data_IF_811176213724
#
_entry.id   IF_811176213724
#
_cell.length_a   1.000
_cell.length_b   1.000
_cell.length_c   1.000
_cell.angle_alpha   90.00
_cell.angle_beta   90.00
_cell.angle_gamma   90.00
#
_symmetry.space_group_name_H-M   'P 1'
#
loop_
_entity.id
_entity.type
_entity.pdbx_description
1 polymer ?
#
# COMPACT_ATOMS: atom_id res chain seq x y z
N UNK A 1 0.46 13.95 5.17
CA UNK A 1 1.47 14.09 3.78
C UNK A 1 2.51 13.29 4.56
N UNK A 2 3.25 13.81 4.25
CA UNK A 2 5.14 13.04 4.94
C UNK A 2 4.93 13.12 6.33
N UNK A 3 4.51 13.67 6.72
CA UNK A 3 4.39 14.11 8.34
C UNK A 3 3.53 12.96 8.84
N UNK A 4 2.87 12.60 8.22
CA UNK A 4 1.48 11.61 9.08
C UNK A 4 2.25 10.22 8.67
N UNK A 5 2.68 10.06 7.44
CA UNK A 5 3.62 8.34 7.56
C UNK A 5 5.09 8.73 8.23
N UNK A 6 5.54 9.48 9.06
CA UNK A 6 6.40 9.46 9.48
C UNK A 6 6.09 8.78 11.17
N UNK A 7 4.49 9.65 11.21
CA UNK A 7 4.28 9.43 12.80
C UNK A 7 3.71 7.81 12.92
N UNK A 8 2.87 7.53 11.86
CA UNK A 8 2.79 5.89 11.02
C UNK A 8 4.08 5.52 12.23
N UNK A 9 5.31 5.59 11.11
CA UNK A 9 6.47 4.71 11.00
C UNK A 9 6.65 4.85 12.72
N UNK A 10 6.90 5.70 13.71
CA UNK A 10 7.31 6.08 14.70
C UNK A 10 6.40 5.39 15.56
N UNK A 11 5.50 4.39 15.19
CA UNK A 11 4.12 3.41 15.87
C UNK A 11 3.23 4.73 16.76
N UNK A 12 2.94 6.35 16.36
CA UNK A 12 2.81 7.28 16.45
C UNK A 12 0.96 6.99 15.79
N UNK A 13 -0.09 6.23 15.44
CA UNK A 13 -0.76 6.37 14.89
C UNK A 13 -2.23 7.03 14.85
N UNK A 14 -1.86 7.08 16.31
CA UNK A 14 -2.99 7.71 17.28
C UNK A 14 -2.81 9.59 16.75
N UNK A 15 -1.97 9.71 17.11
CA UNK A 15 -1.19 11.03 16.87
C UNK A 15 -1.20 11.45 15.23
N UNK A 16 -1.08 10.36 14.19
CA UNK A 16 -1.33 10.29 12.78
C UNK A 16 -2.61 10.81 12.31
N UNK A 17 -3.61 10.31 13.15
CA UNK A 17 -4.81 10.25 13.11
C UNK A 17 -5.41 11.95 13.24
N UNK A 18 -5.45 12.35 14.26
CA UNK A 18 -5.37 13.55 14.69
C UNK A 18 -4.97 14.82 13.55
N UNK A 19 -3.63 14.30 13.70
CA UNK A 19 -3.22 15.25 12.20
C UNK A 19 -3.96 15.58 11.27
N UNK A 20 -4.54 14.30 10.50
CA UNK A 20 -5.19 14.05 9.86
C UNK A 20 -6.83 14.48 9.51
N UNK A 21 -7.41 14.23 10.98
CA UNK A 21 -8.44 14.87 11.13
C UNK A 21 -8.76 16.28 11.25
N UNK A 22 -7.65 17.03 11.83
CA UNK A 22 -7.83 18.20 11.45
C UNK A 22 -7.35 18.86 10.40
N UNK A 23 -6.66 18.28 9.03
CA UNK A 23 -6.46 18.72 8.08
C UNK A 23 -7.50 18.29 7.17
N UNK A 24 -8.83 17.51 7.32
CA UNK A 24 -10.04 16.76 6.92
C UNK A 24 -10.90 18.26 7.73
N UNK A 25 -10.79 18.88 9.10
CA UNK A 25 -11.43 20.19 9.34
C UNK A 25 -11.04 21.66 8.43
N UNK A 26 -10.05 21.39 8.33
CA UNK A 26 -10.02 22.85 7.78
C UNK A 26 -10.03 23.02 5.97
N UNK A 27 -10.25 21.75 5.41
CA UNK A 27 -10.41 21.20 4.11
C UNK A 27 -11.98 21.39 3.95
N UNK A 28 -12.83 21.19 4.93
CA UNK A 28 -14.27 21.21 5.20
C UNK A 28 -14.88 22.10 4.24
N UNK A 29 -14.34 23.66 4.43
CA UNK A 29 -15.32 24.61 3.77
C UNK A 29 -14.54 24.85 2.23
N UNK A 30 -13.59 24.00 1.75
CA UNK A 30 -12.81 24.89 1.01
C UNK A 30 -13.49 24.08 -0.78
N UNK A 31 -14.52 23.59 -0.50
CA UNK A 31 -15.57 23.12 -1.90
C UNK A 31 -14.40 21.87 -2.69
N UNK A 32 -12.89 21.74 -2.05
CA UNK A 32 -12.63 20.29 -2.99
C UNK A 32 -12.78 19.07 -2.04
N UNK A 33 -13.93 18.22 -2.76
CA UNK A 33 -14.26 17.03 -3.06
C UNK A 33 -13.30 16.17 -3.36
N UNK A 34 -12.50 16.65 -4.01
CA UNK A 34 -11.14 15.34 -4.31
C UNK A 34 -10.35 15.10 -3.27
N UNK A 35 -9.93 15.91 -2.23
CA UNK A 35 -9.24 15.86 -0.97
C UNK A 35 -9.44 15.11 0.07
N UNK A 36 -11.08 15.70 0.12
CA UNK A 36 -11.79 14.84 1.19
C UNK A 36 -11.76 13.29 1.20
N UNK A 37 -11.79 13.11 -0.18
CA UNK A 37 -11.77 11.49 -0.90
C UNK A 37 -11.10 10.96 -0.48
N UNK A 38 -9.55 11.62 -0.67
CA UNK A 38 -8.02 10.90 -0.54
C UNK A 38 -7.71 11.21 1.27
N UNK A 39 -8.31 12.36 1.78
CA UNK A 39 -8.28 12.32 2.88
C UNK A 39 -8.86 11.07 4.02
N UNK A 40 -10.20 11.42 3.45
CA UNK A 40 -10.84 9.96 4.15
C UNK A 40 -10.09 8.42 3.95
N UNK A 41 -9.65 8.49 2.58
CA UNK A 41 -8.68 6.88 2.48
C UNK A 41 -7.33 6.96 3.06
N UNK A 42 -6.80 7.89 3.55
CA UNK A 42 -5.87 8.03 4.35
C UNK A 42 -5.75 7.83 5.75
N UNK A 43 -7.03 8.34 6.46
CA UNK A 43 -8.02 7.48 7.52
C UNK A 43 -8.15 6.35 7.53
N UNK A 44 -8.47 5.73 6.77
CA UNK A 44 -8.90 4.78 6.73
C UNK A 44 -7.24 3.76 7.06
N UNK A 45 -6.23 4.26 5.83
CA UNK A 45 -4.79 3.43 5.87
C UNK A 45 -4.47 3.58 7.32
N UNK A 46 -4.90 4.89 8.36
CA UNK A 46 -3.99 4.85 9.41
C UNK A 46 -5.07 4.14 10.52
N UNK A 47 -6.57 3.56 10.06
CA UNK A 47 -7.03 2.94 10.86
C UNK A 47 -6.37 0.82 10.57
N UNK A 48 -6.33 0.71 9.56
CA UNK A 48 -5.98 -0.74 9.27
C UNK A 48 -4.21 -0.61 10.01
N UNK A 49 -3.39 0.21 9.91
CA UNK A 49 -2.10 0.17 11.14
C UNK A 49 -2.55 0.08 12.71
N UNK A 50 -3.54 0.69 12.78
CA UNK A 50 -4.11 0.02 13.92
C UNK A 50 -5.23 -0.58 14.20
N UNK A 51 -5.16 -1.64 13.41
CA UNK A 51 -6.05 -2.67 13.53
C UNK A 51 -7.73 -2.46 13.62
N UNK A 52 -8.30 -1.08 13.48
CA UNK A 52 -9.39 -0.75 13.58
C UNK A 52 -10.32 -1.23 12.33
N UNK A 53 -10.58 -2.34 12.20
CA UNK A 53 -11.28 -2.69 11.21
C UNK A 53 -12.41 -2.46 10.72
N UNK A 54 -13.05 -1.93 12.06
CA UNK A 54 -14.86 -1.53 11.61
C UNK A 54 -14.71 -0.09 10.99
N UNK A 55 -13.88 0.76 11.14
CA UNK A 55 -13.57 2.00 10.67
C UNK A 55 -12.82 1.84 9.32
N UNK A 56 -12.35 0.56 8.46
CA UNK A 56 -11.75 0.12 7.67
C UNK A 56 -13.29 -0.16 6.82
N UNK A 57 -13.72 -0.57 7.13
CA UNK A 57 -15.46 -1.72 6.76
C UNK A 57 -15.67 -0.18 6.32
N UNK A 58 -16.11 0.81 7.72
CA UNK A 58 -17.68 1.73 7.04
C UNK A 58 -16.34 2.55 5.74
N UNK A 59 -15.26 2.85 5.89
CA UNK A 59 -14.86 3.43 4.70
C UNK A 59 -14.97 2.68 2.97
N UNK A 60 -14.93 1.59 3.68
CA UNK A 60 -15.12 0.30 2.48
C UNK A 60 -16.23 0.53 1.79
N UNK A 61 -17.33 0.32 2.60
CA UNK A 61 -19.09 0.61 2.17
C UNK A 61 -19.33 1.86 1.82
N UNK A 62 -18.80 3.25 1.96
CA UNK A 62 -19.32 4.15 2.19
C UNK A 62 -18.49 5.27 1.13
N UNK A 63 -17.12 4.97 0.90
CA UNK A 63 -16.36 5.55 0.05
C UNK A 63 -15.46 5.19 -0.85
N UNK A 64 -15.09 3.96 -1.05
CA UNK A 64 -14.43 2.48 -1.96
C UNK A 64 -14.94 3.21 -3.32
N UNK A 65 -14.11 3.29 -4.47
CA UNK A 65 -14.41 3.31 -5.66
C UNK A 65 -15.39 1.63 -6.10
N UNK A 66 -16.15 2.04 -6.75
CA UNK A 66 -17.40 0.72 -6.57
C UNK A 66 -16.70 -0.31 -7.98
N UNK A 67 -15.77 0.13 -8.84
CA UNK A 67 -16.03 -0.32 -10.37
C UNK A 67 -14.70 -0.01 -10.70
N UNK A 68 -13.71 -1.04 -10.75
CA UNK A 68 -12.51 -1.22 -11.60
C UNK A 68 -12.49 -0.26 -13.00
N UNK A 69 -13.45 -0.60 -13.63
CA UNK A 69 -13.80 0.47 -15.08
C UNK A 69 -13.89 2.15 -14.74
N UNK A 70 -14.11 2.31 -13.49
CA UNK A 70 -14.44 3.82 -13.27
C UNK A 70 -12.29 4.42 -12.57
N UNK A 71 -11.61 3.53 -13.05
CA UNK A 71 -9.97 4.01 -12.61
C UNK A 71 -9.90 5.47 -13.35
N UNK A 72 -9.13 6.03 -12.79
CA UNK A 72 -8.55 7.47 -13.44
C UNK A 72 -7.56 7.54 -12.59
N UNK A 73 -6.51 8.48 -12.89
CA UNK A 73 -5.18 8.62 -12.19
C UNK A 73 -5.66 9.34 -10.93
N UNK A 74 -6.90 10.23 -10.54
CA UNK A 74 -6.83 11.10 -9.26
C UNK A 74 -7.58 10.32 -8.24
N UNK A 75 -8.22 9.01 -8.51
CA UNK A 75 -8.76 7.98 -8.13
C UNK A 75 -7.30 7.48 -7.46
N UNK A 76 -6.14 6.96 -8.10
CA UNK A 76 -5.23 5.35 -7.79
C UNK A 76 -4.86 5.27 -6.36
N UNK A 77 -4.99 6.26 -5.26
CA UNK A 77 -4.51 6.34 -4.23
C UNK A 77 -6.25 5.54 -3.48
N UNK A 78 -7.25 5.92 -3.85
CA UNK A 78 -7.99 5.09 -3.18
C UNK A 78 -8.22 3.64 -3.32
N UNK A 79 -7.66 3.41 -5.08
CA UNK A 79 -7.99 2.21 -5.51
C UNK A 79 -6.94 1.03 -4.64
N UNK A 80 -5.52 1.71 -4.58
CA UNK A 80 -4.75 1.26 -3.37
C UNK A 80 -5.20 0.74 -2.22
N UNK A 81 -5.93 1.87 -1.60
CA UNK A 81 -6.64 1.62 -0.21
C UNK A 81 -7.54 0.55 -0.24
N UNK A 82 -8.42 0.78 -0.98
CA UNK A 82 -9.34 -0.35 -1.26
C UNK A 82 -8.71 -1.97 -1.94
N UNK A 83 -7.98 -2.57 -2.10
CA UNK A 83 -7.03 -3.39 -2.20
C UNK A 83 -6.54 -3.71 -0.66
N UNK A 84 -5.91 -2.67 -0.50
CA UNK A 84 -5.53 -2.93 1.16
C UNK A 84 -6.44 -3.58 2.25
N UNK A 85 -8.04 -2.38 2.45
CA UNK A 85 -9.12 -3.38 2.93
C UNK A 85 -9.51 -4.49 2.42
N UNK A 86 -9.58 -4.48 0.99
CA UNK A 86 -9.65 -6.73 0.44
C UNK A 86 -8.98 -6.87 0.90
N UNK A 87 -7.82 -7.03 1.11
CA UNK A 87 -6.72 -7.94 1.76
C UNK A 87 -6.90 -8.29 3.46
N UNK A 88 -7.44 -6.90 4.15
CA UNK A 88 -7.43 -7.27 5.86
C UNK A 88 -8.68 -8.23 5.68
N UNK A 89 -9.36 -8.07 4.72
CA UNK A 89 -10.80 -8.71 4.67
C UNK A 89 -10.82 -10.19 4.53
N UNK A 90 -9.07 -10.79 3.68
CA UNK A 90 -9.07 -12.12 3.30
C UNK A 90 -9.88 -12.12 1.75
N UNK A 91 -9.70 -11.43 0.92
CA UNK A 91 -10.39 -11.26 0.18
C UNK A 91 -9.48 -10.98 -1.27
N UNK A 92 -8.23 -11.31 -1.48
CA UNK A 92 -7.41 -11.76 -2.41
C UNK A 92 -8.17 -10.96 -3.88
N UNK A 93 -8.99 -11.96 -3.95
CA UNK A 93 -9.60 -12.04 -5.56
C UNK A 93 -10.21 -10.98 -5.69
N UNK A 94 -10.93 -9.84 -4.84
CA UNK A 94 -10.96 -8.44 -4.55
C UNK A 94 -10.51 -7.93 -4.92
N UNK A 95 -9.16 -7.63 -4.45
CA UNK A 95 -7.94 -7.19 -4.28
C UNK A 95 -7.30 -6.91 -5.66
N UNK A 96 -6.96 -8.09 -6.13
CA UNK A 96 -6.58 -8.30 -7.58
C UNK A 96 -7.08 -7.47 -9.07
N UNK A 97 -8.70 -8.28 -8.82
CA UNK A 97 -9.71 -7.52 -9.88
C UNK A 97 -9.34 -5.64 -9.48
N UNK A 98 -9.60 -5.12 -8.46
CA UNK A 98 -9.68 -4.04 -7.42
C UNK A 98 -7.96 -3.03 -8.92
N UNK A 99 -6.68 -3.51 -8.35
CA UNK A 99 -5.88 -3.90 -8.56
C UNK A 99 -5.69 -3.65 -10.45
N UNK A 100 -6.50 -4.75 -11.10
CA UNK A 100 -6.31 -4.83 -12.43
C UNK A 100 -5.90 -3.42 -13.37
N UNK A 101 -6.70 -2.35 -13.28
CA UNK A 101 -6.67 -1.09 -14.41
C UNK A 101 -5.56 -0.43 -13.91
N UNK A 102 -4.54 -0.42 -12.51
CA UNK A 102 -3.70 0.27 -12.19
C UNK A 102 -2.81 -0.31 -13.06
N UNK A 103 -2.44 -1.19 -13.55
CA UNK A 103 -1.11 -2.03 -14.18
C UNK A 103 -0.73 -0.97 -15.33
N UNK A 104 -1.93 -1.48 -16.69
CA UNK A 104 -1.70 -0.73 -17.90
C UNK A 104 -1.27 1.10 -17.38
N UNK A 105 -1.72 1.32 -16.10
CA UNK A 105 -1.60 2.78 -16.39
C UNK A 105 0.10 3.62 -15.39
N UNK A 106 0.25 2.12 -14.99
CA UNK A 106 1.56 2.74 -14.66
C UNK A 106 2.65 2.43 -14.96
N UNK A 107 2.29 1.56 -16.28
CA UNK A 107 3.71 0.97 -17.70
C UNK A 107 3.78 2.11 -18.08
N UNK A 108 2.50 2.74 -18.78
CA UNK A 108 2.21 3.55 -19.61
C UNK A 108 2.46 5.17 -18.85
N UNK A 109 2.20 5.41 -17.75
CA UNK A 109 2.74 6.49 -16.81
C UNK A 109 3.92 6.72 -16.41
N UNK A 110 4.87 5.78 -16.32
CA UNK A 110 6.17 5.60 -15.63
C UNK A 110 5.85 5.86 -14.53
N UNK A 111 4.67 5.56 -13.16
CA UNK A 111 4.51 5.59 -12.11
C UNK A 111 5.27 4.81 -11.36
N UNK A 112 6.52 4.98 -10.80
CA UNK A 112 7.36 3.85 -9.92
C UNK A 112 6.73 3.61 -8.60
N UNK A 113 6.38 4.69 -8.17
CA UNK A 113 5.66 4.70 -6.80
C UNK A 113 4.78 3.66 -6.66
N UNK A 114 3.84 3.99 -7.33
CA UNK A 114 2.49 3.51 -7.87
C UNK A 114 3.23 2.06 -8.14
N UNK A 115 3.75 2.26 -9.38
CA UNK A 115 4.27 0.67 -9.17
C UNK A 115 4.63 -0.35 -8.61
N UNK A 116 5.48 -0.02 -7.95
CA UNK A 116 5.80 -0.13 -6.18
C UNK A 116 4.53 -1.06 -5.54
N UNK A 117 3.68 0.03 -5.48
CA UNK A 117 2.51 -0.56 -4.42
C UNK A 117 1.39 -1.51 -5.22
N UNK A 118 1.47 -1.33 -6.39
CA UNK A 118 0.78 -2.42 -7.20
C UNK A 118 1.36 -3.58 -7.07
N UNK A 119 2.61 -3.62 -6.97
CA UNK A 119 3.23 -5.42 -7.40
C UNK A 119 3.29 -5.71 -6.19
N UNK A 120 3.58 -4.70 -4.74
CA UNK A 120 3.23 -5.50 -3.40
C UNK A 120 1.87 -6.22 -2.91
N UNK A 121 0.81 -5.36 -3.82
CA UNK A 121 -0.45 -5.45 -3.21
C UNK A 121 -0.78 -7.07 -4.08
N UNK A 122 -0.11 -7.08 -5.04
CA UNK A 122 -0.29 -8.15 -6.21
C UNK A 122 0.08 -9.36 -5.35
N UNK A 123 1.35 -8.86 -5.59
CA UNK A 123 2.24 -10.28 -3.82
C UNK A 123 1.07 -10.56 -2.75
N UNK A 124 0.89 -9.97 -2.17
CA UNK A 124 0.28 -9.99 -1.37
C UNK A 124 -0.95 -11.00 -1.51
N UNK A 125 -1.47 -10.69 -2.34
CA UNK A 125 -3.03 -11.16 -2.76
C UNK A 125 -2.50 -12.58 -3.59
N UNK A 126 -1.36 -12.49 -4.34
CA UNK A 126 -0.81 -13.94 -4.92
C UNK A 126 -0.12 -15.04 -3.53
N UNK A 127 0.35 -14.79 -2.58
CA UNK A 127 0.46 -15.23 -1.69
C UNK A 127 -0.59 -16.17 -0.93
N UNK A 128 -1.83 -15.16 -0.79
CA UNK A 128 -2.65 -15.71 0.31
C UNK A 128 -3.40 -16.86 -0.45
N UNK A 129 -3.70 -16.81 -1.86
CA UNK A 129 -3.96 -17.83 -2.97
C UNK A 129 -2.86 -18.92 -3.04
N UNK A 130 -1.49 -18.90 -2.14
CA UNK A 130 -0.71 -19.68 -2.95
C UNK A 130 -0.12 -19.91 -4.34
N UNK A 131 -0.51 -18.72 -4.85
CA UNK A 131 -0.22 -18.73 -6.44
C UNK A 131 1.31 -17.91 -6.59
N UNK A 132 2.45 -19.01 -7.15
CA UNK A 132 3.78 -18.97 -7.43
C UNK A 132 4.12 -17.73 -7.62
N UNK A 133 3.29 -16.95 -8.86
CA UNK A 133 3.49 -15.69 -9.09
C UNK A 133 3.37 -14.28 -8.32
N UNK A 134 3.69 -14.52 -6.98
CA UNK A 134 3.81 -13.67 -5.81
C UNK A 134 5.35 -13.44 -5.85
N UNK A 135 6.10 -14.29 -6.50
CA UNK A 135 7.79 -13.74 -6.42
C UNK A 135 8.13 -12.68 -7.28
N UNK A 136 7.42 -13.23 -8.60
CA UNK A 136 7.41 -12.19 -9.64
C UNK A 136 6.69 -11.12 -9.43
N UNK A 137 5.84 -10.45 -9.29
CA UNK A 137 5.72 -8.97 -8.38
C UNK A 137 6.24 -8.80 -7.17
N UNK A 138 6.63 -9.57 -6.35
CA UNK A 138 7.48 -8.91 -5.00
C UNK A 138 9.29 -8.39 -5.46
N UNK A 139 9.86 -9.24 -6.45
CA UNK A 139 11.22 -8.81 -7.47
C UNK A 139 10.80 -7.52 -8.15
N UNK A 140 9.69 -7.51 -8.76
CA UNK A 140 9.40 -6.34 -9.71
C UNK A 140 9.22 -4.92 -8.64
N UNK A 141 8.61 -5.44 -7.74
CA UNK A 141 8.58 -4.05 -6.54
C UNK A 141 10.00 -3.96 -5.76
N UNK A 142 10.36 -4.93 -5.43
CA UNK A 142 12.03 -4.36 -5.13
C UNK A 142 13.36 -4.17 -5.99
N UNK A 143 12.81 -4.46 -7.19
CA UNK A 143 14.17 -4.03 -8.74
C UNK A 143 13.79 -2.66 -8.71
N UNK A 144 12.41 -2.05 -8.98
CA UNK A 144 11.97 -0.84 -9.27
C UNK A 144 12.46 0.25 -7.69
N UNK A 145 12.06 -0.13 -6.36
CA UNK A 145 12.40 0.21 -5.57
C UNK A 145 14.32 0.46 -5.09
N UNK A 146 14.94 -0.32 -5.52
CA UNK A 146 15.93 -0.94 -5.94
C UNK A 146 16.81 0.78 -6.83
N UNK A 147 16.57 0.88 -7.86
CA UNK A 147 16.74 2.01 -9.02
C UNK A 147 16.32 3.33 -8.67
N UNK A 148 15.17 3.27 -7.91
CA UNK A 148 15.12 4.73 -7.46
C UNK A 148 15.38 5.10 -5.89
N UNK A 149 15.19 4.27 -5.10
CA UNK A 149 16.13 4.74 -3.69
C UNK A 149 14.61 4.33 -2.72
N UNK A 150 13.48 3.87 -3.25
CA UNK A 150 12.51 3.66 -2.60
C UNK A 150 12.18 2.46 -1.65
N UNK A 151 13.49 2.69 -1.01
CA UNK A 151 13.59 1.33 0.01
C UNK A 151 12.26 1.47 1.13
N UNK A 152 11.87 2.55 1.41
CA UNK A 152 10.98 2.61 2.89
C UNK A 152 9.76 2.52 2.03
N UNK A 153 9.34 2.79 0.36
CA UNK A 153 8.26 2.44 0.12
C UNK A 153 7.92 0.96 0.21
N UNK A 154 8.33 0.28 0.10
CA UNK A 154 8.09 -1.22 0.43
C UNK A 154 8.50 -1.86 2.16
N UNK A 155 9.41 -1.12 2.56
CA UNK A 155 9.30 -1.72 3.95
C UNK A 155 8.47 -0.80 5.20
N UNK A 156 7.15 -0.43 4.39
CA UNK A 156 5.92 0.84 4.80
C UNK A 156 4.83 -0.37 5.17
N UNK A 157 5.44 -1.53 4.09
CA UNK A 157 3.71 -2.67 4.78
C UNK A 157 4.10 -3.61 5.58
N UNK A 158 5.23 -3.23 6.36
CA UNK A 158 5.44 -3.65 7.73
C UNK A 158 5.25 -5.30 7.87
N UNK A 159 4.43 -5.40 8.57
CA UNK A 159 4.37 -7.24 9.14
C UNK A 159 3.44 -7.92 7.91
N UNK A 160 2.68 -7.41 7.31
CA UNK A 160 2.49 -8.02 5.66
C UNK A 160 2.92 -8.74 4.95
N UNK A 161 4.34 -8.37 5.04
CA UNK A 161 4.85 -7.95 3.59
C UNK A 161 6.43 -9.02 4.31
N UNK A 162 6.70 -9.04 5.53
CA UNK A 162 7.95 -9.60 6.49
C UNK A 162 8.07 -11.17 5.34
N UNK A 163 6.97 -12.16 5.70
CA UNK A 163 7.13 -13.32 4.89
C UNK A 163 7.09 -13.74 3.75
N UNK A 164 6.91 -12.65 2.96
CA UNK A 164 7.27 -12.24 1.46
C UNK A 164 8.52 -12.58 1.53
N UNK A 165 9.16 -11.17 2.19
CA UNK A 165 10.47 -11.35 1.72
C UNK A 165 11.78 -11.98 2.53
N UNK A 166 11.09 -12.62 3.57
CA UNK A 166 12.07 -14.17 4.15
C UNK A 166 11.93 -14.90 3.15
N UNK A 167 10.32 -15.21 3.20
CA UNK A 167 10.83 -16.67 1.82
C UNK A 167 11.26 -16.29 0.57
N UNK A 168 11.37 -15.07 -0.02
CA UNK A 168 12.52 -14.75 -1.19
C UNK A 168 14.00 -14.59 -0.57
N UNK A 169 14.16 -14.30 0.51
CA UNK A 169 15.70 -14.65 1.01
C UNK A 169 16.23 -15.68 0.88
N UNK A 170 15.41 -16.51 1.38
CA UNK A 170 15.47 -18.12 1.51
C UNK A 170 15.74 -18.99 -0.07
N UNK A 171 15.52 -18.62 -0.85
CA UNK A 171 14.97 -19.05 -2.68
C UNK A 171 15.90 -18.08 -3.27
N UNK A 172 16.97 -17.40 -3.10
CA UNK A 172 17.22 -16.67 -3.98
C UNK A 172 18.95 -16.50 -3.81
N UNK A 173 19.88 -17.42 -5.00
CA UNK A 173 20.59 -17.00 -5.35
C UNK A 173 20.70 -15.58 -6.21
N UNK A 174 20.79 -14.45 -5.83
CA UNK A 174 20.68 -12.91 -6.29
C UNK A 174 22.02 -11.87 -6.39
N UNK A 175 21.90 -11.39 -7.12
CA UNK A 175 23.08 -10.34 -7.07
C UNK A 175 23.08 -9.80 -5.54
N UNK A 176 24.53 -9.43 -5.54
CA UNK A 176 24.75 -8.46 -4.19
C UNK A 176 23.99 -7.45 -3.59
N UNK A 177 23.82 -6.48 -4.60
CA UNK A 177 22.61 -5.58 -4.54
C UNK A 177 21.35 -5.55 -4.22
N UNK A 178 21.08 -6.97 -4.18
CA UNK A 178 19.59 -7.20 -3.42
C UNK A 178 19.88 -8.11 -2.76
N UNK A 179 20.16 -8.59 -2.53
CA UNK A 179 20.42 -9.16 -0.99
C UNK A 179 20.62 -8.08 0.01
N UNK A 180 21.54 -6.97 -0.07
CA UNK A 180 21.72 -5.76 0.50
C UNK A 180 20.38 -4.62 0.48
N UNK A 181 19.52 -4.85 -0.66
CA UNK A 181 18.27 -4.47 -0.65
C UNK A 181 17.37 -4.94 0.23
N UNK A 182 17.66 -6.81 -0.02
CA UNK A 182 16.40 -7.03 0.97
C UNK A 182 16.54 -6.95 2.41
N UNK A 183 17.95 -6.98 2.68
CA UNK A 183 18.61 -7.00 4.32
C UNK A 183 17.85 -5.59 4.84
N UNK A 184 18.50 -4.59 4.48
CA UNK A 184 17.35 -3.28 4.12
C UNK A 184 16.34 -2.99 4.45
N UNK A 185 15.34 -3.89 3.66
CA UNK A 185 14.01 -3.80 3.34
C UNK A 185 13.31 -4.47 4.82
N UNK A 186 14.06 -5.91 5.10
CA UNK A 186 13.61 -6.89 6.39
C UNK A 186 13.77 -5.59 7.57
N UNK A 187 14.95 -5.11 7.81
CA UNK A 187 15.37 -4.55 9.02
C UNK A 187 14.60 -3.11 9.52
N UNK A 188 14.29 -2.58 8.19
CA UNK A 188 13.14 -1.44 8.40
C UNK A 188 11.57 -2.05 8.31
N UNK A 189 11.20 -2.85 7.91
CA UNK A 189 10.10 -3.05 7.87
C UNK A 189 9.11 -3.98 9.22
N UNK A 190 10.59 -4.33 9.72
CA UNK A 190 10.24 -5.23 11.31
C UNK A 190 9.80 -3.71 12.31
N UNK A 191 9.94 -2.34 12.29
CA UNK A 191 9.85 -1.31 13.05
C UNK A 191 8.39 -0.89 12.52
N UNK A 192 7.36 -1.07 11.74
CA UNK A 192 6.36 -0.82 10.83
C UNK A 192 5.27 -1.95 11.31
N UNK A 193 4.29 -1.25 11.96
CA UNK A 193 2.88 -2.08 12.49
C UNK A 193 2.67 -3.07 11.65
#
# INVERSE_FOLDING_TARGET
>A
GLLTRSQVAAGQAEEARRTVEELKRRFADSGQTRFRANINALLCRIALYRGATEEADEWYRSSAPRSPLNFNVMKRYRYLTQAMVELAQNRPDAALLTLAPMEPYCKTCRRHIDSIHLHILQALAMYRQRDAGWREKLRQALDTAAEYSFVRTVSAYGAAVLPLLEELSYTGGGEEWRQKLLRDVLAQAAFYP
#
